data_IF_428291867476
#
_entry.id   IF_428291867476
#
_cell.length_a   1.000
_cell.length_b   1.000
_cell.length_c   1.000
_cell.angle_alpha   90.00
_cell.angle_beta   90.00
_cell.angle_gamma   90.00
#
_symmetry.space_group_name_H-M   'P 1'
#
loop_
_entity.id
_entity.type
_entity.pdbx_description
1 polymer ?
#
# COMPACT_ATOMS: atom_id res chain seq x y z
N UNK A 1 -8.45 1.46 0.72
CA UNK A 1 -7.22 0.61 0.44
C UNK A 1 -7.62 0.77 -1.21
N UNK A 2 -8.20 -0.58 -1.62
CA UNK A 2 -8.86 -0.57 -3.43
C UNK A 2 -8.75 -0.04 -4.12
N UNK A 3 -9.65 1.59 -3.77
CA UNK A 3 -9.48 2.34 -4.83
C UNK A 3 -8.62 3.59 -4.84
N UNK A 4 -7.53 3.35 -3.46
CA UNK A 4 -6.64 4.00 -3.47
C UNK A 4 -5.46 3.80 -4.59
N UNK A 5 -4.99 2.59 -4.11
CA UNK A 5 -4.38 1.65 -5.29
C UNK A 5 -4.47 1.36 -6.75
N UNK A 6 -5.92 1.44 -7.29
CA UNK A 6 -6.66 1.97 -8.85
C UNK A 6 -5.98 3.44 -8.81
N UNK A 7 -6.08 4.62 -7.84
CA UNK A 7 -5.81 6.03 -8.33
C UNK A 7 -4.27 6.03 -8.51
N UNK A 8 -3.40 4.84 -8.35
CA UNK A 8 -2.21 5.11 -8.13
C UNK A 8 -1.89 4.14 -9.35
N UNK A 9 -2.12 3.19 -9.53
CA UNK A 9 -2.76 2.75 -11.46
C UNK A 9 -2.78 3.59 -12.24
N UNK A 10 -3.64 4.60 -11.98
CA UNK A 10 -4.10 5.47 -12.91
C UNK A 10 -3.38 7.22 -12.67
N UNK A 11 -2.72 7.08 -12.28
CA UNK A 11 -2.23 7.91 -12.03
C UNK A 11 -2.86 9.39 -11.80
N UNK A 12 -3.94 8.92 -10.51
CA UNK A 12 -4.92 10.19 -10.69
C UNK A 12 -4.42 10.89 -8.79
N UNK A 13 -3.72 11.59 -8.91
CA UNK A 13 -3.34 12.14 -7.52
C UNK A 13 -4.25 12.88 -6.82
N UNK A 14 -5.52 13.91 -7.69
CA UNK A 14 -6.42 13.97 -7.17
C UNK A 14 -7.64 13.40 -6.09
N UNK A 15 -7.66 11.77 -6.32
CA UNK A 15 -8.01 10.78 -5.46
C UNK A 15 -7.33 10.30 -4.21
N UNK A 16 -5.88 10.43 -4.49
CA UNK A 16 -5.03 10.06 -3.88
C UNK A 16 -5.16 10.89 -2.39
N UNK A 17 -5.19 12.36 -2.20
CA UNK A 17 -5.21 13.29 -1.84
C UNK A 17 -5.97 13.75 -1.12
N UNK A 18 -7.32 13.77 -2.24
CA UNK A 18 -8.48 14.01 -1.16
C UNK A 18 -8.82 13.00 -0.28
N UNK A 19 -8.86 11.60 -0.27
CA UNK A 19 -8.91 10.47 0.18
C UNK A 19 -7.40 10.24 1.75
N UNK A 20 -6.56 11.47 1.61
CA UNK A 20 -5.68 11.70 2.54
C UNK A 20 -6.63 12.10 3.67
N UNK A 21 -6.39 11.71 5.49
CA UNK A 21 -6.46 12.23 6.64
C UNK A 21 -6.31 13.93 6.53
N UNK A 22 -7.24 14.88 7.13
CA UNK A 22 -7.14 16.56 6.70
C UNK A 22 -6.11 16.73 7.48
N UNK A 23 -5.39 16.14 8.69
CA UNK A 23 -4.57 16.49 9.67
C UNK A 23 -3.04 16.30 8.74
N UNK A 24 -3.06 15.39 7.70
CA UNK A 24 -1.86 14.79 7.24
C UNK A 24 -2.09 15.87 5.87
N UNK A 25 -0.71 17.20 6.39
CA UNK A 25 -0.78 18.69 5.42
C UNK A 25 -0.74 18.46 3.85
N UNK A 26 -1.39 17.53 2.70
CA UNK A 26 -0.55 17.01 2.15
C UNK A 26 -0.36 18.07 0.63
N UNK A 27 -0.62 19.74 0.94
CA UNK A 27 -0.88 20.76 -0.05
C UNK A 27 0.37 20.41 -1.27
N UNK A 28 1.61 19.58 -0.78
CA UNK A 28 2.82 20.11 -1.99
C UNK A 28 3.04 18.61 -2.07
N UNK A 29 2.03 17.57 -1.85
CA UNK A 29 1.81 16.07 -2.37
C UNK A 29 1.65 15.86 -3.84
N UNK A 30 0.89 16.91 -4.30
CA UNK A 30 0.09 16.77 -5.47
C UNK A 30 1.73 16.39 -6.41
N UNK A 31 2.40 17.38 -6.66
CA UNK A 31 3.55 17.48 -7.44
C UNK A 31 4.34 16.29 -7.64
N UNK A 32 5.29 16.06 -6.18
CA UNK A 32 5.69 14.95 -5.80
C UNK A 32 4.74 13.06 -6.22
N UNK A 33 3.33 13.34 -6.06
CA UNK A 33 2.92 12.02 -6.88
C UNK A 33 3.04 12.21 -8.01
N UNK A 34 2.75 13.01 -8.76
CA UNK A 34 2.40 13.35 -10.50
C UNK A 34 3.69 12.79 -10.61
N UNK A 35 5.14 13.72 -10.15
CA UNK A 35 6.80 13.20 -10.60
C UNK A 35 7.15 11.69 -10.76
N UNK A 36 6.12 11.30 -9.15
CA UNK A 36 6.60 9.85 -9.06
C UNK A 36 6.13 8.77 -9.92
N UNK A 37 5.00 8.84 -10.65
CA UNK A 37 3.88 7.85 -10.89
C UNK A 37 4.62 7.31 -12.53
N UNK A 38 5.17 7.83 -13.19
CA UNK A 38 6.15 7.33 -13.96
C UNK A 38 7.01 6.39 -13.78
N UNK A 39 7.60 6.37 -12.46
CA UNK A 39 8.73 5.62 -12.13
C UNK A 39 8.66 4.27 -11.62
N UNK A 40 7.02 3.48 -11.68
CA UNK A 40 6.42 2.91 -10.82
C UNK A 40 5.11 2.22 -11.59
N UNK A 41 5.56 0.92 -12.26
CA UNK A 41 4.43 0.29 -12.50
C UNK A 41 4.01 -0.87 -11.99
N UNK A 42 2.90 -0.14 -11.42
CA UNK A 42 2.07 -1.21 -10.44
C UNK A 42 1.68 -2.54 -11.20
N UNK A 43 1.60 -3.90 -10.93
CA UNK A 43 1.20 -4.94 -11.56
C UNK A 43 0.03 -5.70 -10.86
N UNK A 44 -0.11 -5.65 -9.55
CA UNK A 44 -1.12 -6.23 -8.87
C UNK A 44 -1.31 -5.66 -7.20
N UNK A 45 -2.19 -6.11 -6.65
CA UNK A 45 -3.03 -5.76 -5.29
C UNK A 45 -3.27 -7.03 -4.69
N UNK A 46 -2.71 -7.44 -3.40
CA UNK A 46 -3.09 -8.38 -2.87
C UNK A 46 -3.45 -7.97 -1.22
N UNK A 47 -4.91 -8.48 -1.04
CA UNK A 47 -5.31 -8.05 0.41
C UNK A 47 -5.25 -8.65 1.05
N UNK A 48 -3.82 -9.21 2.83
CA UNK A 48 -4.11 -9.98 3.44
C UNK A 48 -5.30 -10.08 4.30
N UNK A 49 -5.29 -8.81 4.95
CA UNK A 49 -6.28 -8.37 6.11
C UNK A 49 -6.86 -7.15 6.34
N UNK A 50 -8.24 -7.17 6.79
CA UNK A 50 -8.88 -5.96 7.04
C UNK A 50 -9.16 -6.29 8.59
N UNK A 51 -8.91 -5.44 9.13
CA UNK A 51 -9.52 -5.36 10.66
C UNK A 51 -9.87 -3.73 11.49
N UNK A 52 -11.37 -4.27 11.88
CA UNK A 52 -11.64 -2.55 13.07
C UNK A 52 -10.15 -2.73 13.85
N UNK A 53 -10.66 -2.00 14.28
CA UNK A 53 -10.09 -1.33 15.98
C UNK A 53 -11.35 -0.90 16.63
N UNK A 54 -10.71 -1.32 17.96
CA UNK A 54 -11.90 -0.96 19.05
C UNK A 54 -12.76 0.66 19.00
N UNK A 55 -12.04 1.37 18.22
CA UNK A 55 -12.36 2.37 17.90
C UNK A 55 -13.19 2.05 17.00
N UNK A 56 -14.51 2.39 16.78
CA UNK A 56 -15.61 2.01 15.42
C UNK A 56 -15.02 3.04 14.46
N UNK A 57 -14.11 4.05 14.54
CA UNK A 57 -13.73 5.06 13.27
C UNK A 57 -12.30 4.74 13.14
N UNK A 58 -11.96 3.97 13.35
CA UNK A 58 -10.41 3.54 13.02
C UNK A 58 -10.66 2.18 12.09
N UNK A 59 -9.54 1.83 11.36
CA UNK A 59 -9.73 0.54 10.47
C UNK A 59 -8.49 0.36 10.37
N UNK A 60 -8.04 -1.07 9.69
CA UNK A 60 -5.87 -1.33 9.32
C UNK A 60 -6.82 -2.25 7.87
N UNK A 61 -5.52 -1.67 7.35
CA UNK A 61 -5.77 -2.87 6.03
C UNK A 61 -4.20 -3.52 5.79
N UNK A 62 -4.57 -4.64 5.82
CA UNK A 62 -2.65 -5.13 5.60
C UNK A 62 -2.64 -5.61 4.03
N UNK A 63 -2.07 -4.98 3.01
CA UNK A 63 -2.12 -6.09 1.71
C UNK A 63 -0.36 -5.70 1.47
N UNK A 64 -0.44 -6.38 0.03
CA UNK A 64 0.66 -6.71 -0.55
C UNK A 64 0.37 -5.70 -2.15
N UNK A 65 1.61 -4.73 -2.12
CA UNK A 65 1.23 -4.37 -3.52
C UNK A 65 2.55 -5.07 -4.79
N UNK A 66 2.53 -5.65 -5.91
CA UNK A 66 3.17 -5.94 -6.96
C UNK A 66 3.80 -4.70 -7.60
N UNK A 67 4.94 -4.44 -7.98
CA UNK A 67 5.25 -3.13 -9.29
C UNK A 67 6.49 -3.11 -9.35
N UNK A 68 6.98 -3.07 -10.76
CA UNK A 68 8.69 -2.80 -11.30
C UNK A 68 8.90 -1.49 -11.15
N UNK A 69 9.68 -1.13 -10.76
CA UNK A 69 10.39 0.47 -11.01
C UNK A 69 11.08 0.47 -12.52
N UNK A 70 11.22 2.06 -13.00
CA UNK A 70 11.65 2.18 -14.44
C UNK A 70 13.14 1.23 -14.90
N UNK A 71 14.02 1.22 -13.95
CA UNK A 71 15.31 0.80 -13.96
C UNK A 71 15.57 -0.50 -13.33
N UNK A 72 14.41 -1.07 -12.68
CA UNK A 72 14.61 -2.24 -12.49
C UNK A 72 14.12 -3.44 -12.92
N UNK A 73 14.90 -4.79 -13.18
CA UNK A 73 14.26 -6.11 -13.88
C UNK A 73 13.58 -6.84 -13.34
N UNK A 74 13.71 -6.72 -12.42
CA UNK A 74 12.66 -7.86 -11.53
C UNK A 74 11.51 -7.45 -10.32
N UNK A 75 10.46 -7.96 -10.29
CA UNK A 75 9.37 -7.57 -9.53
C UNK A 75 9.72 -7.53 -8.44
N UNK A 76 9.16 -5.88 -7.53
CA UNK A 76 9.19 -6.11 -6.36
C UNK A 76 7.69 -6.26 -5.62
N UNK A 77 7.59 -6.33 -4.36
CA UNK A 77 6.89 -6.27 -3.45
C UNK A 77 6.80 -4.90 -2.10
N UNK A 78 5.73 -4.14 -1.58
CA UNK A 78 5.57 -3.34 -1.09
C UNK A 78 4.42 -4.02 -0.10
N UNK A 79 5.22 -4.53 0.68
CA UNK A 79 4.15 -5.01 1.95
C UNK A 79 3.58 -4.14 3.53
N UNK A 80 2.58 -3.69 3.58
CA UNK A 80 2.24 -2.41 4.24
C UNK A 80 1.12 -3.01 4.86
N UNK A 81 0.90 -2.25 6.25
CA UNK A 81 -0.63 -2.48 6.80
C UNK A 81 -1.10 -0.72 6.97
N UNK A 82 -1.76 -0.42 6.25
CA UNK A 82 -1.98 1.06 6.44
C UNK A 82 -3.34 0.72 7.39
N UNK A 83 -3.39 2.32 8.22
CA UNK A 83 -4.50 2.89 9.04
C UNK A 83 -5.35 3.86 8.48
N UNK A 84 -6.42 3.64 8.85
CA UNK A 84 -7.60 4.51 8.26
C UNK A 84 -8.57 5.01 9.53
N UNK A 85 -9.12 6.50 9.12
CA UNK A 85 -9.80 6.63 10.10
C UNK A 85 -10.71 7.46 9.03
N UNK A 86 -12.43 7.65 10.16
CA UNK A 86 -13.15 7.48 9.69
C UNK A 86 -13.83 8.77 9.62
N UNK A 87 -14.18 9.86 9.07
CA UNK A 87 -15.08 11.12 9.28
C UNK A 87 -16.22 11.80 8.52
N UNK A 88 -17.11 11.85 9.41
CA UNK A 88 -18.57 12.01 8.53
C UNK A 88 -19.09 10.80 7.14
N UNK A 89 -18.67 9.80 7.70
CA UNK A 89 -18.82 8.32 6.64
C UNK A 89 -17.66 8.17 5.79
N UNK A 90 -16.46 9.29 5.58
CA UNK A 90 -15.44 8.79 4.94
C UNK A 90 -14.77 8.48 5.84
N UNK A 91 -14.03 7.05 5.05
CA UNK A 91 -12.77 6.90 5.13
C UNK A 91 -11.64 7.37 4.54
N UNK A 92 -10.31 7.95 5.82
CA UNK A 92 -9.15 8.49 5.10
C UNK A 92 -7.88 8.11 5.10
N UNK A 93 -7.13 7.61 4.45
CA UNK A 93 -5.64 6.91 4.56
C UNK A 93 -5.19 8.11 5.63
N UNK A 94 -4.36 7.28 6.73
CA UNK A 94 -3.28 8.32 7.84
C UNK A 94 -2.02 8.39 7.59
N UNK A 95 -1.66 7.02 7.63
CA UNK A 95 -0.61 6.13 7.76
C UNK A 95 -0.37 4.28 7.56
N UNK A 96 1.05 3.87 7.61
CA UNK A 96 1.19 2.53 7.33
C UNK A 96 2.55 2.23 7.88
N UNK A 97 2.34 0.84 8.58
CA UNK A 97 3.44 0.29 8.93
C UNK A 97 4.48 -0.88 7.68
N UNK A 98 5.46 -0.95 8.19
CA UNK A 98 5.84 -2.62 7.73
C UNK A 98 5.66 -3.27 8.12
N UNK A 99 4.74 -4.22 8.04
CA UNK A 99 4.59 -5.53 9.02
C UNK A 99 5.86 -6.33 8.94
N UNK A 100 6.27 -7.06 10.17
CA UNK A 100 7.55 -8.17 9.77
C UNK A 100 6.59 -9.30 9.30
N UNK A 101 7.75 -10.12 8.49
CA UNK A 101 7.03 -11.66 8.21
C UNK A 101 8.21 -12.55 8.38
N UNK A 102 7.64 -13.50 9.13
CA UNK A 102 8.57 -14.55 9.95
C UNK A 102 8.56 -15.52 8.57
N UNK A 103 10.01 -16.23 8.32
CA UNK A 103 10.91 -16.93 7.92
C UNK A 103 9.98 -17.52 7.19
N UNK A 104 9.37 -18.53 8.28
CA UNK A 104 8.68 -19.86 7.71
C UNK A 104 6.75 -18.87 7.26
N UNK A 105 6.11 -18.00 7.50
CA UNK A 105 5.34 -17.50 7.37
C UNK A 105 4.42 -17.79 5.60
N UNK A 106 3.62 -17.32 5.28
CA UNK A 106 2.80 -16.88 4.33
C UNK A 106 3.73 -16.11 3.60
N UNK A 107 3.89 -15.89 2.15
CA UNK A 107 4.90 -14.74 1.95
C UNK A 107 3.63 -13.78 1.59
N UNK A 108 3.70 -12.47 1.28
CA UNK A 108 2.87 -11.79 1.58
C UNK A 108 2.47 -11.20 0.14
N UNK A 109 3.72 -11.92 -1.00
CA UNK A 109 3.38 -11.80 -2.22
C UNK A 109 1.73 -12.47 -2.39
N UNK A 110 1.33 -13.40 -2.20
CA UNK A 110 0.39 -14.27 -2.60
C UNK A 110 1.07 -15.40 -2.88
N UNK A 111 1.65 -16.07 -3.55
CA UNK A 111 2.62 -17.00 -4.04
C UNK A 111 2.23 -18.37 -3.45
N UNK A 112 1.73 -18.29 -1.65
CA UNK A 112 1.34 -19.65 -1.49
C UNK A 112 2.38 -20.34 -0.74
N UNK A 113 3.55 -19.60 -0.88
CA UNK A 113 5.09 -20.55 -0.32
C UNK A 113 5.11 -19.45 0.77
N UNK A 114 6.09 -20.36 1.79
CA UNK A 114 6.68 -20.03 2.88
C UNK A 114 7.60 -18.25 2.16
N UNK A 115 7.60 -17.62 3.54
CA UNK A 115 8.55 -16.44 3.04
C UNK A 115 10.24 -16.64 2.67
N UNK A 116 10.74 -17.49 3.22
CA UNK A 116 12.26 -18.09 3.20
C UNK A 116 12.29 -18.84 2.05
N UNK A 117 11.28 -19.44 1.03
CA UNK A 117 11.57 -19.88 -0.42
C UNK A 117 10.66 -18.94 -1.01
N UNK A 118 10.82 -17.43 -0.96
CA UNK A 118 10.04 -16.58 -1.72
C UNK A 118 11.14 -15.39 -1.50
N UNK A 119 10.02 -14.62 -1.51
CA UNK A 119 10.72 -13.09 -1.70
C UNK A 119 12.02 -12.95 -0.12
N UNK A 120 12.33 -13.50 0.60
CA UNK A 120 12.85 -13.13 1.27
C UNK A 120 14.27 -13.00 0.82
N UNK A 121 14.85 -14.37 -0.41
CA UNK A 121 16.13 -14.03 -1.39
C UNK A 121 16.38 -12.99 -2.57
N UNK A 122 14.92 -12.45 -2.65
CA UNK A 122 15.16 -11.39 -3.56
C UNK A 122 15.02 -9.71 -2.89
N UNK A 123 15.66 -9.61 -1.80
CA UNK A 123 16.22 -8.71 -1.24
C UNK A 123 17.90 -8.35 -2.47
N UNK A 124 18.08 -8.14 -3.04
CA UNK A 124 19.48 -7.69 -3.53
C UNK A 124 19.99 -6.37 -3.07
#
# INVERSE_FOLDING_TARGET
MRSRYSAFVKHNADYLIKTWHPSCRVASLHDELVSGFPNTQWLGLNVISSRASTNKNEAYVEFSACFIERNADDKQYLHERSRFLKIADCWFYIDGVKPKVGRNDPCPCGSGRKYKKCCENNIK
#
